data_IF_530700045737
#
_entry.id   IF_530700045737
#
_cell.length_a   1.000
_cell.length_b   1.000
_cell.length_c   1.000
_cell.angle_alpha   90.00
_cell.angle_beta   90.00
_cell.angle_gamma   90.00
#
_symmetry.space_group_name_H-M   'P 1'
#
loop_
_entity.id
_entity.type
_entity.pdbx_description
1 polymer ?
#
# COMPACT_ATOMS: atom_id res chain seq x y z
N UNK A 1 -30.11 1.43 -17.09
CA UNK A 1 -28.86 1.36 -17.19
C UNK A 1 -28.66 0.47 -15.34
N UNK A 2 -29.11 -0.72 -15.02
CA UNK A 2 -29.14 -1.35 -13.94
C UNK A 2 -27.94 -0.82 -12.63
N UNK A 3 -28.28 0.12 -12.02
CA UNK A 3 -27.08 0.68 -11.09
C UNK A 3 -26.87 0.09 -9.88
N UNK A 4 -27.03 -1.07 -9.84
CA UNK A 4 -27.30 -2.17 -8.82
C UNK A 4 -26.96 -3.54 -8.55
N UNK A 5 -25.44 -3.58 -9.30
CA UNK A 5 -24.11 -4.69 -8.79
C UNK A 5 -23.04 -3.70 -8.08
N UNK A 6 -23.37 -3.92 -6.43
CA UNK A 6 -22.76 -3.73 -5.55
C UNK A 6 -21.10 -4.06 -6.11
N UNK A 7 -20.46 -3.52 -6.17
CA UNK A 7 -18.94 -4.26 -6.67
C UNK A 7 -18.32 -4.68 -5.48
N UNK A 8 -19.03 -5.62 -4.45
CA UNK A 8 -18.79 -6.29 -3.07
C UNK A 8 -17.81 -7.63 -3.40
N UNK A 9 -17.46 -8.22 -4.64
CA UNK A 9 -15.93 -9.04 -5.02
C UNK A 9 -14.88 -7.52 -5.41
N UNK A 10 -14.88 -6.78 -5.72
CA UNK A 10 -13.82 -5.90 -5.60
C UNK A 10 -13.39 -5.63 -4.41
N UNK A 11 -14.59 -5.32 -3.23
CA UNK A 11 -14.51 -4.90 -1.83
C UNK A 11 -13.92 -6.13 -0.88
N UNK A 12 -14.71 -6.78 -1.10
CA UNK A 12 -14.08 -8.74 -0.03
C UNK A 12 -12.56 -8.67 -1.11
N UNK A 13 -12.54 -9.08 -2.21
CA UNK A 13 -11.12 -9.01 -2.49
C UNK A 13 -9.78 -8.18 -2.32
N UNK A 14 -10.24 -6.91 -2.19
CA UNK A 14 -9.52 -5.69 -1.30
C UNK A 14 -9.05 -6.20 0.12
N UNK A 15 -10.10 -6.03 0.91
CA UNK A 15 -10.12 -6.67 2.10
C UNK A 15 -9.33 -8.01 1.97
N UNK A 16 -9.25 -8.92 1.36
CA UNK A 16 -8.39 -10.32 1.80
C UNK A 16 -6.84 -9.71 1.15
N UNK A 17 -6.67 -9.01 0.16
CA UNK A 17 -5.24 -8.64 0.30
C UNK A 17 -5.01 -8.14 0.93
N UNK A 18 -5.02 -7.01 1.96
CA UNK A 18 -5.18 -5.94 2.60
C UNK A 18 -4.78 -7.37 3.46
N UNK A 19 -5.22 -8.25 3.81
CA UNK A 19 -4.96 -9.39 5.06
C UNK A 19 -3.58 -10.16 4.92
N UNK A 20 -3.64 -10.69 3.80
CA UNK A 20 -2.39 -11.08 2.38
C UNK A 20 -1.19 -10.35 2.82
N UNK A 21 -1.31 -8.83 2.52
CA UNK A 21 -0.35 -8.06 2.57
C UNK A 21 0.35 -7.57 3.77
N UNK A 22 -0.78 -7.81 4.76
CA UNK A 22 -0.57 -7.79 6.52
C UNK A 22 0.37 -8.64 6.80
N UNK A 23 0.14 -9.79 6.90
CA UNK A 23 0.77 -10.98 6.91
C UNK A 23 2.23 -11.30 6.76
N UNK A 24 2.67 -11.06 4.97
CA UNK A 24 4.09 -10.91 4.59
C UNK A 24 4.30 -9.58 5.55
N UNK A 25 3.92 -9.00 5.54
CA UNK A 25 4.82 -7.76 6.14
C UNK A 25 5.29 -7.86 7.66
N UNK A 26 4.15 -8.69 8.53
CA UNK A 26 4.46 -8.85 9.45
C UNK A 26 5.33 -10.09 9.81
N UNK A 27 5.54 -10.86 9.30
CA UNK A 27 6.54 -11.88 9.45
C UNK A 27 7.89 -11.71 8.91
N UNK A 28 8.19 -10.42 7.59
CA UNK A 28 9.25 -9.88 7.83
C UNK A 28 9.80 -9.13 8.74
N UNK A 29 8.98 -8.35 9.58
CA UNK A 29 8.76 -7.18 10.87
C UNK A 29 9.30 -8.34 11.87
N UNK A 30 8.90 -9.46 11.89
CA UNK A 30 9.08 -10.46 12.75
C UNK A 30 10.78 -11.26 12.69
N UNK A 31 10.85 -11.59 11.77
CA UNK A 31 12.06 -12.19 11.04
C UNK A 31 13.69 -11.76 10.94
N UNK A 32 13.44 -10.21 10.55
CA UNK A 32 14.30 -9.20 9.85
C UNK A 32 14.47 -8.03 11.17
N UNK A 33 13.51 -7.93 12.23
CA UNK A 33 13.52 -6.75 12.99
C UNK A 33 13.30 -7.21 14.52
N UNK A 34 13.69 -8.59 14.19
CA UNK A 34 13.28 -9.12 16.19
C UNK A 34 11.95 -8.63 16.97
N UNK A 35 11.12 -8.17 16.21
CA UNK A 35 9.76 -7.75 16.71
C UNK A 35 8.93 -8.68 17.36
N UNK A 36 8.23 -8.66 18.58
CA UNK A 36 7.16 -9.76 18.79
C UNK A 36 6.43 -9.84 18.09
N UNK A 37 6.10 -11.15 17.72
CA UNK A 37 4.85 -11.11 16.69
C UNK A 37 3.32 -10.19 16.38
N UNK A 38 3.60 -10.22 17.91
CA UNK A 38 1.97 -9.13 18.45
C UNK A 38 2.17 -7.88 17.78
N UNK A 39 3.69 -7.25 18.21
CA UNK A 39 4.09 -5.76 17.66
C UNK A 39 4.44 -5.68 16.21
N UNK A 40 4.85 -6.84 15.44
CA UNK A 40 5.17 -7.04 14.11
C UNK A 40 3.32 -6.61 13.32
N UNK A 41 2.43 -7.67 14.04
CA UNK A 41 1.20 -7.76 13.52
C UNK A 41 0.88 -6.60 13.25
N UNK A 42 0.81 -6.01 14.82
CA UNK A 42 0.31 -4.06 14.73
C UNK A 42 0.63 -3.24 14.12
N UNK A 43 2.31 -3.30 13.63
CA UNK A 43 2.95 -2.23 12.99
C UNK A 43 2.78 -2.35 11.59
N UNK A 44 2.18 -3.87 11.30
CA UNK A 44 1.79 -4.03 9.61
C UNK A 44 0.43 -3.79 9.20
N UNK A 45 -0.28 -3.91 10.35
CA UNK A 45 -2.02 -3.67 10.02
C UNK A 45 -1.93 -1.93 10.12
N UNK A 46 -1.40 -1.05 10.73
CA UNK A 46 -1.43 0.03 11.15
C UNK A 46 -0.57 0.94 9.87
N UNK A 47 0.15 0.46 9.50
CA UNK A 47 1.24 1.06 8.23
C UNK A 47 0.22 0.71 6.80
N UNK A 48 -0.18 -0.27 7.01
CA UNK A 48 -1.12 -0.72 5.62
C UNK A 48 -2.40 -0.48 5.54
N UNK A 49 -3.05 -0.18 6.69
CA UNK A 49 -4.10 0.75 6.60
C UNK A 49 -4.36 2.22 6.50
N UNK A 50 -3.31 2.46 6.79
CA UNK A 50 -2.68 4.29 6.54
C UNK A 50 -2.39 4.16 4.83
N UNK A 51 -1.71 3.12 4.47
CA UNK A 51 -1.34 3.37 2.70
C UNK A 51 -2.42 3.35 2.57
N UNK A 52 -3.33 2.38 2.74
CA UNK A 52 -4.59 1.83 1.74
C UNK A 52 -5.72 3.37 1.86
N UNK A 53 -5.90 3.63 2.95
CA UNK A 53 -6.56 4.77 2.86
C UNK A 53 -5.96 5.91 1.76
N UNK A 54 -4.82 6.05 2.03
CA UNK A 54 -3.86 7.22 1.28
C UNK A 54 -3.91 6.72 -0.13
N UNK A 55 -3.89 5.82 -0.37
CA UNK A 55 -4.60 5.51 -1.79
C UNK A 55 -5.45 5.73 -2.92
N UNK A 56 -6.30 5.58 -2.12
CA UNK A 56 -7.71 5.99 -2.15
C UNK A 56 -7.85 7.34 -2.20
N UNK A 57 -7.52 7.92 -1.48
CA UNK A 57 -7.91 9.08 -1.24
C UNK A 57 -6.61 9.79 -2.76
N UNK A 58 -5.08 9.05 -3.04
CA UNK A 58 -4.84 9.58 -4.17
C UNK A 58 -5.27 9.01 -5.87
N UNK A 59 -5.98 7.83 -5.39
CA UNK A 59 -7.26 7.58 -6.56
C UNK A 59 -8.02 8.37 -6.94
N UNK A 60 -8.76 8.80 -6.07
CA UNK A 60 -10.23 9.55 -6.23
C UNK A 60 -9.32 11.09 -6.53
N UNK A 61 -8.46 11.60 -6.00
CA UNK A 61 -7.87 13.01 -6.55
C UNK A 61 -7.16 13.04 -7.78
N UNK A 62 -6.54 11.64 -8.21
CA UNK A 62 -6.16 11.44 -9.76
C UNK A 62 -7.17 11.21 -10.58
N UNK A 63 -8.31 10.91 -10.54
CA UNK A 63 -8.86 10.45 -11.18
C UNK A 63 -9.92 11.65 -11.47
N UNK A 64 -10.28 12.74 -10.83
CA UNK A 64 -10.37 13.99 -10.96
C UNK A 64 -10.12 14.91 -11.93
N UNK A 65 -8.87 14.93 -12.22
CA UNK A 65 -8.21 15.52 -12.97
C UNK A 65 -7.86 15.34 -14.10
N UNK A 66 -8.65 13.73 -14.08
CA UNK A 66 -8.15 12.91 -15.85
C UNK A 66 -9.58 13.85 -16.66
N UNK A 67 -9.44 13.10 -18.31
CA UNK A 67 -10.23 13.61 -19.04
C UNK A 67 -11.32 12.21 -18.81
N UNK A 68 -12.34 13.07 -19.33
CA UNK A 68 -13.62 12.21 -19.45
C UNK A 68 -12.92 10.76 -19.84
N UNK A 69 -12.46 10.24 -21.01
CA UNK A 69 -12.00 9.02 -21.51
C UNK A 69 -11.20 7.79 -20.60
N UNK A 70 -9.71 9.20 -20.03
CA UNK A 70 -9.45 8.19 -19.42
C UNK A 70 -9.88 7.61 -18.04
N UNK A 71 -10.60 8.34 -17.58
CA UNK A 71 -11.25 8.26 -16.20
C UNK A 71 -11.88 7.07 -16.32
N UNK A 72 -13.09 6.87 -17.55
CA UNK A 72 -14.10 5.44 -17.42
C UNK A 72 -13.35 4.43 -17.28
N UNK A 73 -11.90 4.79 -18.27
CA UNK A 73 -11.13 3.26 -18.13
C UNK A 73 -10.39 2.97 -17.03
N UNK A 74 -9.94 4.05 -15.68
CA UNK A 74 -9.44 3.65 -14.75
C UNK A 74 -10.26 2.99 -13.72
N UNK A 75 -11.50 3.78 -14.21
CA UNK A 75 -12.69 3.27 -13.23
C UNK A 75 -13.30 2.08 -13.49
N UNK A 76 -13.65 1.29 -14.54
CA UNK A 76 -13.72 0.57 -15.35
C UNK A 76 -12.62 -0.64 -15.09
N UNK A 77 -11.01 -0.42 -15.28
CA UNK A 77 -10.33 -1.43 -14.99
C UNK A 77 -10.22 -1.16 -13.05
N UNK A 78 -10.47 -0.49 -12.33
CA UNK A 78 -10.61 -1.25 -11.13
C UNK A 78 -11.55 -1.62 -10.39
N UNK A 79 -12.80 -1.10 -10.75
CA UNK A 79 -13.92 -1.61 -10.44
C UNK A 79 -14.36 -3.10 -10.84
N UNK A 80 -14.04 -3.24 -12.20
CA UNK A 80 -14.77 -4.29 -13.27
C UNK A 80 -13.84 -5.31 -13.87
N UNK A 81 -12.00 -4.84 -13.26
CA UNK A 81 -10.87 -5.65 -13.95
C UNK A 81 -10.89 -5.56 -15.60
N UNK A 82 -11.54 -4.50 -16.09
CA UNK A 82 -11.07 -4.30 -17.63
C UNK A 82 -9.69 -3.83 -18.21
N UNK A 83 -9.02 -4.57 -18.39
CA UNK A 83 -7.55 -3.57 -19.34
C UNK A 83 -8.14 -3.46 -20.59
N UNK A 84 -8.36 -2.10 -20.37
CA UNK A 84 -8.14 -1.46 -22.06
C UNK A 84 -6.90 -1.25 -22.84
N UNK A 85 -6.38 -0.79 -23.69
CA UNK A 85 -5.32 -0.35 -24.43
C UNK A 85 -4.10 0.33 -22.85
N UNK A 86 -3.55 -0.78 -22.52
CA UNK A 86 -2.15 -0.52 -21.70
C UNK A 86 -1.59 0.75 -22.18
N UNK A 87 -1.84 2.16 -21.72
CA UNK A 87 -1.25 3.05 -22.05
C UNK A 87 -0.17 3.51 -21.12
N UNK A 88 1.47 4.11 -21.68
CA UNK A 88 2.20 4.25 -20.86
C UNK A 88 2.05 5.14 -19.04
N UNK A 89 1.11 5.99 -19.79
CA UNK A 89 0.53 6.91 -18.40
C UNK A 89 0.12 5.87 -16.98
N UNK A 90 -0.37 4.80 -17.76
CA UNK A 90 -1.01 3.72 -17.06
C UNK A 90 -0.11 3.44 -16.06
N UNK A 91 1.17 2.98 -16.78
CA UNK A 91 2.16 2.23 -16.00
C UNK A 91 2.90 3.51 -15.14
N UNK A 92 2.95 4.34 -15.75
CA UNK A 92 3.64 5.47 -14.44
C UNK A 92 2.39 5.85 -13.55
N UNK A 93 1.25 5.65 -13.67
CA UNK A 93 0.47 5.83 -12.50
C UNK A 93 0.48 4.97 -11.27
N UNK A 94 0.81 3.03 -11.85
CA UNK A 94 0.95 2.67 -11.08
C UNK A 94 2.27 2.49 -10.25
N UNK A 95 3.29 3.04 -10.59
CA UNK A 95 4.83 3.48 -10.17
C UNK A 95 4.46 4.68 -9.47
N UNK A 96 3.79 5.34 -9.62
CA UNK A 96 3.86 6.82 -8.76
C UNK A 96 3.11 5.87 -7.30
N UNK A 97 2.15 5.11 -7.57
CA UNK A 97 1.45 4.63 -6.38
C UNK A 97 2.01 3.85 -5.74
N UNK A 98 2.63 2.55 -6.13
CA UNK A 98 4.26 1.69 -5.16
C UNK A 98 4.77 3.11 -4.60
N UNK A 99 5.33 4.07 -5.25
CA UNK A 99 6.33 5.10 -4.82
C UNK A 99 5.64 5.98 -2.91
N UNK A 100 4.49 5.88 -3.49
CA UNK A 100 4.00 6.57 -2.62
C UNK A 100 3.74 5.89 -1.35
N UNK A 101 3.19 4.45 -1.54
CA UNK A 101 3.23 3.36 -0.58
C UNK A 101 4.20 3.15 0.38
N UNK A 102 5.34 3.16 -0.31
CA UNK A 102 6.31 3.20 0.02
C UNK A 102 7.05 4.08 1.16
N UNK A 103 6.74 5.29 1.06
CA UNK A 103 7.03 6.66 1.51
C UNK A 103 6.00 6.75 2.83
N UNK A 104 4.65 6.26 2.51
CA UNK A 104 3.52 6.35 3.64
C UNK A 104 3.95 5.23 4.61
N UNK A 105 4.27 4.56 4.29
CA UNK A 105 4.59 2.78 5.04
C UNK A 105 5.88 3.77 5.74
N UNK A 106 6.95 3.44 5.34
CA UNK A 106 8.18 4.15 6.10
C UNK A 106 8.06 5.34 7.20
N UNK A 107 7.20 6.59 6.57
CA UNK A 107 6.53 7.64 8.01
C UNK A 107 5.69 6.79 8.52
N UNK A 108 5.16 5.79 8.31
CA UNK A 108 3.95 4.83 9.35
C UNK A 108 4.68 4.26 10.21
N UNK A 109 5.54 3.85 9.71
CA UNK A 109 6.57 2.79 10.82
C UNK A 109 7.38 3.20 11.88
N UNK A 110 7.80 5.07 11.40
CA UNK A 110 8.55 6.17 12.29
C UNK A 110 7.20 6.14 13.16
N UNK A 111 6.25 6.59 12.91
CA UNK A 111 5.17 7.12 13.90
C UNK A 111 5.11 6.26 14.95
N UNK A 112 5.31 4.46 14.40
CA UNK A 112 4.78 3.31 15.25
C UNK A 112 6.13 3.35 16.36
N UNK A 113 7.26 3.74 16.09
CA UNK A 113 8.58 2.98 16.85
C UNK A 113 8.31 4.26 17.57
N UNK A 114 8.01 5.80 17.04
CA UNK A 114 8.11 6.83 18.39
C UNK A 114 6.90 6.93 19.27
N UNK A 115 5.65 6.19 19.05
CA UNK A 115 4.43 6.12 19.89
C UNK A 115 4.58 5.42 20.79
N UNK A 116 5.37 3.67 19.93
CA UNK A 116 5.26 2.79 21.16
C UNK A 116 6.72 2.34 21.85
N UNK A 117 7.66 3.20 21.68
CA UNK A 117 8.91 3.04 22.48
C UNK A 117 8.88 4.48 23.01
N UNK A 118 7.91 5.35 23.39
CA UNK A 118 7.78 6.43 23.96
C UNK A 118 8.46 6.39 25.56
N UNK A 119 9.25 5.75 26.08
CA UNK A 119 10.50 5.59 26.82
C UNK A 119 11.48 6.58 26.64
N UNK A 120 11.78 6.65 25.46
CA UNK A 120 12.95 7.44 25.02
C UNK A 120 12.76 8.75 24.10
N UNK A 121 13.00 9.64 25.47
CA UNK A 121 13.21 11.54 24.81
C UNK A 121 11.84 12.27 24.10
N UNK A 122 10.99 13.23 25.03
CA UNK A 122 10.61 14.45 24.24
C UNK A 122 11.54 15.04 23.32
N UNK A 123 10.84 14.76 21.97
CA UNK A 123 11.33 15.75 21.14
C UNK A 123 10.05 15.94 20.31
N UNK A 124 9.96 17.14 19.88
CA UNK A 124 8.51 17.48 18.80
C UNK A 124 8.69 17.13 17.64
N UNK A 125 7.35 16.49 17.57
CA UNK A 125 6.70 16.41 16.03
C UNK A 125 7.05 17.53 15.07
N UNK A 126 9.00 17.52 14.83
CA UNK A 126 9.10 18.45 13.52
C UNK A 126 9.97 16.96 12.39
N UNK A 127 9.33 16.89 11.76
CA UNK A 127 9.94 15.83 10.74
C UNK A 127 10.56 16.32 9.48
N UNK A 128 11.86 16.88 10.03
CA UNK A 128 13.22 16.96 9.21
C UNK A 128 13.17 15.95 8.20
N UNK A 129 13.36 16.47 6.78
CA UNK A 129 13.59 15.48 5.62
C UNK A 129 14.94 14.79 5.94
N UNK A 130 15.60 15.77 6.19
CA UNK A 130 16.82 15.02 6.37
C UNK A 130 16.97 14.19 7.49
N UNK A 131 16.05 14.11 8.29
CA UNK A 131 16.33 12.93 9.35
C UNK A 131 15.71 11.34 8.64
N UNK A 132 14.59 11.75 7.81
CA UNK A 132 14.33 10.35 7.05
C UNK A 132 15.08 9.91 5.96
N UNK A 133 15.85 10.91 5.53
CA UNK A 133 16.48 10.88 4.68
C UNK A 133 17.79 10.07 5.35
N UNK A 134 18.82 10.35 6.48
CA UNK A 134 19.69 9.40 7.62
C UNK A 134 19.27 7.90 8.14
N UNK A 135 17.82 8.13 7.86
CA UNK A 135 16.97 6.44 8.53
C UNK A 135 17.09 5.30 7.14
N UNK A 136 17.00 6.21 5.53
CA UNK A 136 17.45 5.02 4.52
C UNK A 136 18.55 4.08 4.75
N UNK A 137 19.49 4.54 5.46
CA UNK A 137 20.44 3.64 5.81
C UNK A 137 20.72 2.72 7.02
N UNK A 138 19.37 2.56 7.52
CA UNK A 138 19.23 1.92 8.81
C UNK A 138 18.41 0.22 8.04
N UNK A 139 19.37 -0.84 8.89
CA UNK A 139 18.66 -2.28 8.40
C UNK A 139 16.97 -2.24 8.76
N UNK A 140 16.05 -1.46 9.37
CA UNK A 140 14.78 -0.92 9.19
C UNK A 140 14.35 -0.52 8.12
N UNK A 141 14.55 0.37 7.29
CA UNK A 141 14.26 0.83 5.76
C UNK A 141 14.15 -0.37 4.58
N UNK A 142 15.47 -1.10 4.90
CA UNK A 142 15.95 -2.05 3.86
C UNK A 142 14.63 -2.85 4.15
N UNK A 143 14.50 -3.86 5.15
CA UNK A 143 13.18 -4.46 5.45
C UNK A 143 11.98 -4.11 5.59
N UNK A 144 11.21 -2.95 5.49
CA UNK A 144 10.56 -2.28 5.11
C UNK A 144 10.34 -2.22 3.67
N UNK A 145 11.14 -1.80 2.84
CA UNK A 145 11.43 -2.38 1.35
C UNK A 145 11.01 -3.14 0.92
N UNK A 146 11.85 -4.35 1.41
CA UNK A 146 11.96 -5.59 0.86
C UNK A 146 10.58 -5.92 1.41
N UNK A 147 10.04 -5.97 2.64
CA UNK A 147 8.67 -6.44 3.02
C UNK A 147 7.15 -5.81 1.95
N UNK A 148 7.70 -4.88 1.42
CA UNK A 148 6.85 -3.84 0.45
C UNK A 148 7.23 -4.03 -0.90
N UNK A 149 8.10 -4.62 -1.62
CA UNK A 149 8.32 -5.65 -2.93
C UNK A 149 7.72 -6.87 -2.42
N UNK A 150 8.06 -7.86 -1.72
CA UNK A 150 7.25 -9.05 -1.49
C UNK A 150 6.05 -8.89 -1.84
N UNK A 151 5.23 -8.22 -0.78
CA UNK A 151 3.64 -8.38 -0.78
C UNK A 151 3.67 -7.19 -1.70
N UNK A 152 3.58 -6.52 -2.57
CA UNK A 152 3.16 -5.94 -4.12
C UNK A 152 3.82 -7.31 -5.33
N UNK A 153 4.74 -7.68 -5.05
CA UNK A 153 4.93 -9.42 -5.93
C UNK A 153 3.47 -10.31 -5.64
N UNK A 154 3.36 -10.24 -4.24
CA UNK A 154 2.39 -11.30 -4.24
C UNK A 154 0.76 -10.69 -4.15
N UNK A 155 0.50 -9.57 -4.11
CA UNK A 155 -0.73 -8.55 -4.97
C UNK A 155 -0.79 -9.14 -6.13
N UNK A 156 0.23 -9.17 -7.25
CA UNK A 156 0.24 -8.56 -8.89
C UNK A 156 0.04 -10.45 -9.12
N UNK A 157 0.52 -11.38 -8.11
CA UNK A 157 0.34 -12.86 -8.50
C UNK A 157 -1.69 -12.98 -8.23
N UNK A 158 -1.55 -12.44 -7.15
CA UNK A 158 -3.61 -12.64 -6.36
C UNK A 158 -4.40 -12.45 -8.00
N UNK A 159 -4.16 -10.70 -8.19
CA UNK A 159 -4.53 -10.17 -9.41
C UNK A 159 -4.57 -10.89 -10.43
N UNK A 160 -3.52 -11.56 -10.62
CA UNK A 160 -3.03 -12.36 -12.10
C UNK A 160 -4.03 -13.33 -11.98
N UNK A 161 -4.17 -14.36 -11.11
CA UNK A 161 -4.71 -15.44 -11.05
C UNK A 161 -6.19 -15.35 -10.73
N UNK A 162 -6.86 -14.44 -9.85
CA UNK A 162 -8.13 -13.61 -10.55
C UNK A 162 -8.39 -13.29 -11.55
N UNK A 163 -8.00 -13.10 -13.04
CA UNK A 163 -7.82 -12.85 -13.76
C UNK A 163 -8.65 -14.30 -14.67
N UNK A 164 -7.23 -14.92 -14.41
CA UNK A 164 -7.46 -16.22 -15.18
C UNK A 164 -8.79 -16.82 -15.37
N UNK A 165 -9.36 -16.56 -14.03
CA UNK A 165 -10.85 -17.49 -13.51
C UNK A 165 -11.76 -16.68 -14.19
N UNK A 166 -11.57 -15.34 -14.59
CA UNK A 166 -12.63 -14.60 -15.21
C UNK A 166 -12.69 -14.32 -16.53
N UNK A 167 -11.63 -15.29 -17.61
CA UNK A 167 -11.80 -15.67 -19.28
C UNK A 167 -12.43 -17.23 -19.23
#
# INVERSE_FOLDING_TARGET
MNLTILPLKAIISDFLILLVVIAIESCFFQLRLNLIPKVSVEYATVMNLISTCVGWIFFFYTVSLLPNMLEKQMVAYILFGQIGTINPLFILFIFVGFLISLIVKLVGFNLCDSLWNKKSKNNAANINISQVLGELRTPKFMVITVAHICSNLAIGLILFLQRSELR
#
